data_IF_435002848855
#
_entry.id   IF_435002848855
#
_cell.length_a   1.000
_cell.length_b   1.000
_cell.length_c   1.000
_cell.angle_alpha   90.00
_cell.angle_beta   90.00
_cell.angle_gamma   90.00
#
_symmetry.space_group_name_H-M   'P 1'
#
loop_
_entity.id
_entity.type
_entity.pdbx_description
1 polymer ?
#
# COMPACT_ATOMS: atom_id res chain seq x y z
N UNK A 1 -12.33 -1.59 -6.68
CA UNK A 1 -13.27 -0.44 -6.80
C UNK A 1 -12.35 0.58 -7.96
N UNK A 2 -11.21 0.57 -7.39
CA UNK A 2 -10.86 2.27 -8.23
C UNK A 2 -10.18 1.39 -9.51
N UNK A 3 -9.89 0.20 -10.26
CA UNK A 3 -10.03 0.28 -11.16
C UNK A 3 -10.56 -0.04 -12.25
N UNK A 4 -11.99 -0.47 -11.68
CA UNK A 4 -13.71 -0.83 -12.40
C UNK A 4 -13.81 1.21 -12.86
N UNK A 5 -13.55 2.09 -11.80
CA UNK A 5 -13.93 3.04 -11.92
C UNK A 5 -13.27 3.99 -12.59
N UNK A 6 -11.81 3.36 -13.75
CA UNK A 6 -11.36 3.99 -14.54
C UNK A 6 -9.96 4.28 -14.14
N UNK A 7 -9.61 4.34 -12.97
CA UNK A 7 -8.43 4.83 -11.84
C UNK A 7 -7.54 4.34 -11.99
N UNK A 8 -6.30 4.39 -12.58
CA UNK A 8 -4.60 4.00 -13.16
C UNK A 8 -3.53 4.12 -12.36
N UNK A 9 -3.72 5.16 -10.98
CA UNK A 9 -2.63 5.35 -10.25
C UNK A 9 -2.70 5.55 -8.62
N UNK A 10 -2.41 5.05 -8.04
CA UNK A 10 -2.44 5.23 -6.32
C UNK A 10 -1.66 6.53 -6.05
N UNK A 11 -2.31 7.50 -5.69
CA UNK A 11 -1.05 8.06 -4.85
C UNK A 11 -1.08 8.23 -3.60
N UNK A 12 -1.77 7.33 -2.34
CA UNK A 12 -1.99 7.08 -1.36
C UNK A 12 -2.50 6.02 -1.03
N UNK A 13 -1.83 5.62 0.24
CA UNK A 13 -3.04 3.88 0.64
C UNK A 13 -3.76 3.93 2.31
N UNK A 14 -4.28 3.61 2.55
CA UNK A 14 -4.52 3.38 3.79
C UNK A 14 -4.99 2.09 4.16
N UNK A 15 -4.36 1.51 5.53
CA UNK A 15 -4.39 0.23 5.97
C UNK A 15 -5.42 0.34 6.85
N UNK A 16 -6.96 0.00 7.70
CA UNK A 16 -7.54 -0.16 8.73
C UNK A 16 -7.25 -1.59 10.18
N UNK A 17 -6.59 -1.50 10.97
CA UNK A 17 -6.34 -2.46 11.23
C UNK A 17 -7.96 -2.66 12.48
N UNK A 18 -8.17 -4.01 12.98
CA UNK A 18 -8.75 -3.79 14.22
C UNK A 18 -8.25 -3.69 15.82
N UNK A 19 -7.24 -3.33 15.92
CA UNK A 19 -6.91 -2.91 17.28
C UNK A 19 -5.86 -1.88 17.30
N UNK A 20 -4.90 -2.05 18.27
CA UNK A 20 -3.89 -0.75 18.63
C UNK A 20 -2.57 -1.18 18.06
N UNK A 21 -2.24 -2.35 17.02
CA UNK A 21 -1.24 -2.87 16.47
C UNK A 21 -1.17 -2.47 14.95
N UNK A 22 -0.29 -2.27 14.44
CA UNK A 22 -0.07 -1.91 13.09
C UNK A 22 -0.76 -3.03 12.40
N UNK A 23 -1.33 -3.24 11.84
CA UNK A 23 -1.82 -4.33 10.58
C UNK A 23 -1.52 -4.12 9.32
N UNK A 24 -0.43 -4.17 8.89
CA UNK A 24 0.64 -4.10 8.07
C UNK A 24 -0.15 -4.93 6.76
N UNK A 25 0.10 -4.27 5.17
CA UNK A 25 -0.72 -5.12 4.24
C UNK A 25 -0.29 -6.77 3.90
N UNK A 26 -0.99 -7.79 3.96
CA UNK A 26 -0.12 -8.88 3.15
C UNK A 26 0.98 -8.72 2.13
N UNK A 27 1.59 -9.76 1.53
CA UNK A 27 2.64 -9.90 0.47
C UNK A 27 1.62 -9.67 -0.83
N UNK A 28 0.30 -9.89 -1.17
CA UNK A 28 -0.22 -10.01 -2.10
C UNK A 28 -0.76 -8.76 -2.01
N UNK A 29 -1.60 -7.96 -1.11
CA UNK A 29 -1.51 -6.51 -1.42
C UNK A 29 -0.82 -5.74 -1.60
N UNK A 30 0.33 -5.57 -1.01
CA UNK A 30 1.60 -5.05 -1.48
C UNK A 30 1.73 -5.06 -2.79
N UNK A 31 1.74 -6.46 -3.49
CA UNK A 31 2.21 -6.40 -4.25
C UNK A 31 1.23 -5.50 -5.77
N UNK A 32 -0.25 -6.10 -5.58
CA UNK A 32 -1.08 -5.10 -6.20
C UNK A 32 -1.06 -3.93 -6.13
N UNK A 33 -0.73 -3.13 -4.98
CA UNK A 33 -0.40 -1.79 -4.67
C UNK A 33 0.92 -1.52 -5.84
N UNK A 34 1.57 -2.64 -5.73
CA UNK A 34 3.29 -2.12 -6.83
C UNK A 34 2.81 -1.67 -8.56
N UNK A 35 1.44 -2.51 -8.44
CA UNK A 35 1.09 -2.21 -9.94
C UNK A 35 0.71 -1.18 -10.09
N UNK A 36 0.08 0.04 -9.52
CA UNK A 36 -0.60 0.48 -9.62
C UNK A 36 -0.02 1.99 -8.48
N UNK A 37 0.89 1.55 -7.88
CA UNK A 37 1.70 2.61 -7.41
C UNK A 37 3.10 2.80 -7.56
N UNK A 38 3.61 3.98 -6.95
CA UNK A 38 5.26 4.15 -6.89
C UNK A 38 5.98 3.78 -6.27
N UNK A 39 6.74 3.75 -5.53
CA UNK A 39 8.01 3.40 -4.43
C UNK A 39 8.05 3.85 -3.53
N UNK A 40 7.47 5.20 -3.57
CA UNK A 40 7.27 6.25 -2.90
C UNK A 40 6.28 5.95 -2.19
N UNK A 41 5.07 5.41 -2.65
CA UNK A 41 3.44 5.39 -1.99
C UNK A 41 4.22 5.32 -0.65
N UNK A 42 3.09 6.23 -0.13
CA UNK A 42 2.62 6.26 1.46
C UNK A 42 1.74 5.42 1.63
N UNK A 43 1.80 4.41 2.25
CA UNK A 43 1.14 3.05 2.89
C UNK A 43 0.73 3.89 4.39
N UNK A 44 -0.21 4.54 5.05
CA UNK A 44 -0.43 4.64 6.23
C UNK A 44 -1.19 3.67 6.79
N UNK A 45 -0.79 2.99 8.00
CA UNK A 45 -1.32 2.12 8.91
C UNK A 45 -1.75 2.82 10.24
N UNK A 46 -3.37 2.60 10.11
CA UNK A 46 -4.35 3.19 11.33
C UNK A 46 -4.80 2.35 12.59
N UNK A 47 -5.17 2.09 13.21
CA UNK A 47 -5.60 1.31 14.39
C UNK A 47 -7.53 1.67 14.26
N UNK A 48 -7.99 0.79 15.26
CA UNK A 48 -9.41 1.08 15.39
C UNK A 48 -10.20 2.18 15.50
N UNK A 49 -9.51 3.05 16.36
CA UNK A 49 -9.65 4.66 16.67
C UNK A 49 -9.25 5.78 15.88
N UNK A 50 -9.05 4.82 14.33
CA UNK A 50 -7.80 5.92 13.49
C UNK A 50 -7.02 6.64 13.58
N UNK A 51 -6.30 6.34 14.99
CA UNK A 51 -5.23 6.51 14.91
C UNK A 51 -3.82 6.08 14.11
N UNK A 52 -3.11 7.31 14.15
CA UNK A 52 -1.91 6.79 12.78
C UNK A 52 -0.56 6.01 13.69
N UNK A 53 -0.53 4.97 13.25
CA UNK A 53 0.09 3.94 14.17
C UNK A 53 1.17 3.99 13.82
N UNK A 54 1.14 3.69 11.82
CA UNK A 54 2.41 3.67 11.07
C UNK A 54 2.33 4.20 9.66
N UNK A 55 3.37 4.75 9.27
CA UNK A 55 3.21 4.86 7.74
C UNK A 55 4.89 4.93 7.11
N UNK A 56 4.56 3.66 5.96
CA UNK A 56 5.34 3.22 5.49
C UNK A 56 5.52 3.60 3.88
N UNK A 57 6.20 3.95 3.16
CA UNK A 57 7.00 3.81 1.64
C UNK A 57 6.23 2.55 1.32
N UNK A 58 5.66 1.87 0.01
CA UNK A 58 6.14 1.13 -0.48
C UNK A 58 7.13 0.29 -0.35
N UNK A 59 8.28 0.99 -1.47
CA UNK A 59 9.35 0.21 -1.46
C UNK A 59 10.12 -0.30 0.12
N UNK A 60 9.28 0.44 1.67
CA UNK A 60 9.75 -0.29 2.42
C UNK A 60 9.07 -1.11 3.29
N UNK A 61 8.11 -1.60 2.62
CA UNK A 61 6.93 -2.40 2.69
C UNK A 61 7.18 -3.89 1.39
N UNK A 62 8.06 -3.93 0.45
CA UNK A 62 7.71 -4.91 -0.77
C UNK A 62 9.16 -3.96 -1.15
N UNK A 63 10.61 -4.50 -0.56
CA UNK A 63 11.87 -4.42 -0.89
C UNK A 63 12.19 -5.14 -2.52
N UNK A 64 13.02 -4.21 -3.80
CA UNK A 64 12.92 -5.29 -4.34
C UNK A 64 11.98 -5.34 -5.68
N UNK A 65 10.97 -4.97 -5.21
CA UNK A 65 9.33 -5.61 -5.76
C UNK A 65 9.59 -5.11 -7.02
N UNK A 66 9.26 -6.95 -7.89
CA UNK A 66 8.68 -6.99 -9.24
C UNK A 66 7.78 -5.87 -9.42
N UNK A 67 8.01 -5.06 -10.96
CA UNK A 67 6.87 -4.85 -11.14
C UNK A 67 7.06 -3.73 -12.63
N UNK A 68 6.55 -3.15 -13.17
CA UNK A 68 6.44 -2.22 -14.66
C UNK A 68 7.46 -2.33 -14.98
N UNK A 69 8.33 -2.05 -14.61
CA UNK A 69 9.87 -1.71 -14.86
C UNK A 69 10.75 -3.00 -15.49
N UNK A 70 9.78 -3.84 -15.11
CA UNK A 70 10.66 -5.48 -15.61
C UNK A 70 9.98 -5.82 -16.77
N UNK A 71 9.06 -5.46 -17.04
CA UNK A 71 8.16 -5.83 -18.18
C UNK A 71 8.76 -5.66 -19.65
N UNK A 72 9.61 -4.60 -19.76
CA UNK A 72 10.41 -4.32 -21.25
C UNK A 72 9.15 -3.57 -22.06
#
# INVERSE_FOLDING_TARGET
>A
AMIRAGGRRIVAAVVAGPDATPCTPCGGCRQKLREFGQADLPVVIVGIAGDRLLTRSLAELLPDSFGPGHLG
#
